data_IF_402975680199
#
_entry.id   IF_402975680199
#
_cell.length_a   1.000
_cell.length_b   1.000
_cell.length_c   1.000
_cell.angle_alpha   90.00
_cell.angle_beta   90.00
_cell.angle_gamma   90.00
#
_symmetry.space_group_name_H-M   'P 1'
#
loop_
_entity.id
_entity.type
_entity.pdbx_description
1 polymer ?
#
# COMPACT_ATOMS: atom_id res chain seq x y z
N UNK A 1 16.82 -7.41 9.48
CA UNK A 1 15.32 -8.35 10.26
C UNK A 1 15.86 -9.75 10.31
N UNK A 2 16.04 -10.48 8.87
CA UNK A 2 16.80 -11.98 9.02
C UNK A 2 17.67 -12.01 9.95
N UNK A 3 18.93 -11.37 10.09
CA UNK A 3 20.10 -11.50 10.52
C UNK A 3 19.54 -11.71 11.99
N UNK A 4 18.48 -11.04 13.03
CA UNK A 4 17.67 -11.16 14.26
C UNK A 4 16.90 -12.18 14.08
N UNK A 5 16.26 -12.68 12.93
CA UNK A 5 15.61 -13.95 13.60
C UNK A 5 16.66 -15.29 13.12
N UNK A 6 17.68 -15.18 12.59
CA UNK A 6 18.71 -16.42 12.54
C UNK A 6 18.88 -16.71 13.89
N UNK A 7 19.48 -15.38 14.53
CA UNK A 7 20.21 -15.52 16.08
C UNK A 7 18.91 -15.75 16.50
N UNK A 8 17.54 -15.03 16.81
CA UNK A 8 16.78 -15.83 17.71
C UNK A 8 16.22 -17.41 17.60
N UNK A 9 16.93 -18.03 16.32
CA UNK A 9 16.33 -19.07 16.01
C UNK A 9 17.84 -20.06 16.49
N UNK A 10 19.14 -19.68 16.43
CA UNK A 10 20.49 -20.57 16.81
C UNK A 10 20.03 -20.35 18.59
N UNK A 11 19.98 -19.47 18.90
CA UNK A 11 19.08 -19.44 20.42
C UNK A 11 18.51 -20.57 20.90
N UNK A 12 17.32 -20.32 20.20
CA UNK A 12 16.25 -21.51 20.50
C UNK A 12 16.99 -22.92 20.36
N UNK A 13 18.07 -23.29 19.57
CA UNK A 13 18.22 -24.87 19.16
C UNK A 13 19.74 -25.00 20.44
N UNK A 14 20.13 -24.34 21.34
CA UNK A 14 21.30 -23.76 22.34
C UNK A 14 20.25 -23.86 23.31
N UNK A 15 18.82 -24.13 23.45
CA UNK A 15 18.20 -23.92 25.18
C UNK A 15 18.56 -25.39 25.01
N UNK A 16 18.73 -26.10 26.82
CA UNK A 16 19.09 -26.99 27.12
C UNK A 16 17.81 -28.15 28.03
N UNK A 17 16.76 -27.27 27.94
CA UNK A 17 15.81 -27.66 28.84
C UNK A 17 14.44 -28.39 27.55
N UNK A 18 14.88 -30.04 28.49
CA UNK A 18 14.04 -31.10 27.84
C UNK A 18 12.38 -30.46 28.05
N UNK A 19 11.64 -29.57 27.92
CA UNK A 19 10.33 -29.54 28.05
C UNK A 19 9.48 -29.39 26.64
N UNK A 20 9.81 -30.53 25.92
CA UNK A 20 8.87 -31.29 24.90
C UNK A 20 7.48 -31.14 25.17
N UNK A 21 6.75 -29.68 25.07
CA UNK A 21 5.26 -29.78 25.11
C UNK A 21 4.90 -28.20 25.19
N UNK A 22 4.36 -27.64 23.97
CA UNK A 22 3.30 -27.01 23.69
C UNK A 22 3.29 -25.77 24.26
N UNK A 23 3.99 -25.06 25.06
CA UNK A 23 4.08 -23.81 25.80
C UNK A 23 5.19 -22.55 25.74
N UNK A 24 5.79 -23.21 24.79
CA UNK A 24 7.04 -21.83 23.63
C UNK A 24 6.43 -20.84 23.16
N UNK A 25 6.63 -19.61 23.53
CA UNK A 25 5.87 -18.62 22.50
C UNK A 25 6.96 -18.84 20.57
N UNK A 26 6.17 -18.38 19.78
CA UNK A 26 6.39 -18.50 18.55
C UNK A 26 7.70 -17.53 18.71
N UNK A 27 8.21 -17.59 17.35
CA UNK A 27 9.16 -16.55 17.14
C UNK A 27 9.36 -15.22 17.08
N UNK A 28 7.95 -15.01 16.94
CA UNK A 28 7.54 -13.42 17.06
C UNK A 28 6.32 -13.29 17.81
N UNK A 29 5.94 -13.83 19.18
CA UNK A 29 5.17 -13.95 19.89
C UNK A 29 3.66 -14.39 19.05
N UNK A 30 3.45 -14.48 18.15
CA UNK A 30 2.37 -14.65 17.05
C UNK A 30 2.16 -16.21 17.11
N UNK A 31 0.80 -16.49 17.73
CA UNK A 31 0.19 -17.73 17.80
C UNK A 31 -0.82 -18.02 16.78
N UNK A 32 -1.23 -19.20 16.53
CA UNK A 32 -2.22 -18.58 14.95
C UNK A 32 -3.71 -17.87 15.80
N UNK A 33 -3.81 -17.93 17.01
CA UNK A 33 -4.90 -17.79 17.48
C UNK A 33 -5.34 -15.72 17.40
N UNK A 34 -3.45 -15.32 17.51
CA UNK A 34 -3.14 -13.82 17.01
C UNK A 34 -3.17 -13.75 15.84
N UNK A 35 -3.48 -14.22 14.63
CA UNK A 35 -2.88 -14.13 13.34
C UNK A 35 -4.53 -14.15 12.99
N UNK A 36 -5.44 -15.48 13.31
CA UNK A 36 -6.80 -15.39 13.33
C UNK A 36 -7.32 -14.23 13.97
N UNK A 37 -7.05 -13.36 14.79
CA UNK A 37 -7.74 -12.40 15.19
C UNK A 37 -7.29 -10.84 14.84
N UNK A 38 -6.46 -11.17 13.67
CA UNK A 38 -5.79 -9.80 12.91
C UNK A 38 -6.53 -10.40 11.11
N UNK A 39 -7.13 -11.83 11.55
CA UNK A 39 -7.52 -11.86 9.89
C UNK A 39 -9.23 -10.86 9.98
N UNK A 40 -9.21 -10.45 8.79
CA UNK A 40 -10.35 -9.60 8.17
C UNK A 40 -11.54 -10.26 8.67
N UNK A 41 -12.87 -10.27 8.78
CA UNK A 41 -13.78 -10.83 8.94
C UNK A 41 -14.52 -11.85 8.16
N UNK A 42 -14.32 -12.93 8.29
CA UNK A 42 -15.17 -13.48 6.90
C UNK A 42 -16.08 -13.26 5.73
N UNK A 43 -17.12 -12.15 6.16
CA UNK A 43 -17.91 -11.50 5.21
C UNK A 43 -16.89 -10.59 4.41
N UNK A 44 -15.86 -10.11 4.80
CA UNK A 44 -15.00 -9.04 3.92
C UNK A 44 -13.65 -10.01 3.12
N UNK A 45 -13.63 -11.15 3.66
CA UNK A 45 -12.79 -12.40 2.90
C UNK A 45 -13.99 -12.68 1.66
N UNK A 46 -14.87 -12.97 1.98
CA UNK A 46 -15.82 -13.22 0.89
C UNK A 46 -16.24 -12.52 -0.04
N UNK A 47 -16.46 -11.33 0.11
CA UNK A 47 -16.71 -9.67 -0.30
C UNK A 47 -15.26 -9.56 -1.20
N UNK A 48 -14.61 -9.74 -0.96
CA UNK A 48 -12.91 -9.68 -1.54
C UNK A 48 -13.04 -10.65 -2.42
N UNK A 49 -13.24 -11.77 -2.13
CA UNK A 49 -13.07 -12.66 -3.36
C UNK A 49 -14.50 -12.88 -4.37
N UNK A 50 -15.39 -12.37 -3.96
CA UNK A 50 -16.27 -12.04 -5.11
C UNK A 50 -16.44 -11.00 -6.02
N UNK A 51 -15.12 -9.47 -5.43
CA UNK A 51 -15.10 -8.60 -6.06
C UNK A 51 -13.53 -8.95 -6.85
N UNK A 52 -12.80 -9.78 -6.34
CA UNK A 52 -11.45 -9.91 -7.20
C UNK A 52 -11.97 -10.62 -8.54
N UNK A 53 -13.06 -11.37 -8.44
CA UNK A 53 -13.40 -12.14 -9.92
C UNK A 53 -13.43 -11.09 -10.66
N UNK A 54 -14.96 -10.37 -10.07
CA UNK A 54 -15.49 -9.36 -11.05
C UNK A 54 -14.44 -8.44 -11.66
N UNK A 55 -13.24 -7.97 -11.08
CA UNK A 55 -12.24 -7.02 -11.11
C UNK A 55 -10.92 -7.40 -12.01
N UNK A 56 -10.70 -9.11 -12.12
CA UNK A 56 -9.85 -9.51 -12.70
C UNK A 56 -10.91 -9.71 -14.56
N UNK A 57 -11.98 -9.84 -14.42
CA UNK A 57 -12.95 -10.32 -15.46
C UNK A 57 -12.71 -8.95 -16.18
N UNK A 58 -12.79 -7.60 -15.50
CA UNK A 58 -12.55 -6.10 -15.89
C UNK A 58 -11.38 -6.32 -16.96
N UNK A 59 -10.63 -6.07 -15.95
CA UNK A 59 -9.19 -6.33 -16.43
C UNK A 59 -8.46 -6.96 -17.35
N UNK A 60 -9.12 -8.41 -17.30
CA UNK A 60 -8.98 -9.29 -18.54
C UNK A 60 -9.75 -9.10 -20.18
N UNK A 61 -10.88 -8.57 -19.66
CA UNK A 61 -11.54 -7.96 -20.63
C UNK A 61 -10.83 -6.68 -21.36
N UNK A 62 -10.15 -5.76 -20.68
CA UNK A 62 -9.65 -4.64 -20.82
C UNK A 62 -8.03 -5.19 -21.88
N UNK A 63 -7.69 -6.03 -21.18
CA UNK A 63 -6.14 -6.57 -21.89
C UNK A 63 -6.37 -7.06 -23.36
N UNK A 64 -7.91 -7.80 -23.59
CA UNK A 64 -8.12 -8.87 -24.66
C UNK A 64 -8.86 -7.29 -25.76
N UNK A 65 -9.13 -6.40 -25.08
CA UNK A 65 -9.36 -5.61 -26.05
C UNK A 65 -8.19 -4.32 -26.25
N UNK A 66 -7.44 -4.19 -25.57
CA UNK A 66 -6.14 -3.70 -26.33
C UNK A 66 -5.16 -4.58 -26.93
N UNK A 67 -5.60 -5.82 -27.50
CA UNK A 67 -4.91 -6.78 -28.24
C UNK A 67 -5.71 -6.41 -29.51
N UNK A 68 -7.24 -6.43 -29.58
CA UNK A 68 -8.08 -6.14 -30.61
C UNK A 68 -7.71 -4.87 -31.28
N UNK A 69 -7.54 -3.76 -30.49
CA UNK A 69 -6.96 -2.63 -30.91
C UNK A 69 -5.73 -2.39 -31.93
N UNK A 70 -5.13 -3.19 -31.55
CA UNK A 70 -3.71 -3.59 -32.41
C UNK A 70 -3.69 -3.84 -33.75
N UNK A 71 -5.04 -4.88 -34.26
CA UNK A 71 -5.60 -5.74 -35.18
C UNK A 71 -6.52 -5.26 -36.23
N UNK A 72 -7.39 -4.47 -35.47
CA UNK A 72 -8.60 -3.68 -35.82
C UNK A 72 -8.69 -2.27 -34.95
N UNK A 73 -7.83 -0.90 -35.60
CA UNK A 73 -7.89 0.57 -34.90
C UNK A 73 -9.09 1.10 -34.83
N UNK A 74 -10.19 0.64 -36.09
CA UNK A 74 -11.57 1.39 -35.83
C UNK A 74 -12.49 0.73 -34.80
N UNK A 75 -12.13 0.02 -34.02
CA UNK A 75 -12.74 -0.48 -32.41
C UNK A 75 -13.91 0.20 -32.26
N UNK A 76 -13.19 1.74 -31.94
CA UNK A 76 -13.83 2.29 -30.70
C UNK A 76 -15.21 2.81 -30.56
N UNK A 77 -15.29 2.94 -32.17
CA UNK A 77 -16.74 3.15 -31.96
C UNK A 77 -17.80 1.95 -31.86
N UNK A 78 -16.98 0.96 -31.89
CA UNK A 78 -18.30 -0.05 -31.93
C UNK A 78 -19.27 -0.15 -31.22
N UNK A 79 -20.62 -0.91 -31.14
CA UNK A 79 -21.18 -1.22 -29.67
C UNK A 79 -20.44 -2.62 -28.89
N UNK A 80 -20.71 -2.66 -27.45
CA UNK A 80 -19.94 -3.57 -26.94
C UNK A 80 -20.45 -5.04 -26.95
N UNK A 81 -21.59 -5.45 -27.82
CA UNK A 81 -21.77 -6.36 -28.20
C UNK A 81 -21.03 -7.22 -29.40
N UNK A 82 -20.84 -6.05 -30.02
CA UNK A 82 -19.63 -6.63 -31.24
C UNK A 82 -18.60 -6.45 -31.13
N UNK A 83 -18.03 -5.43 -29.61
CA UNK A 83 -16.39 -5.20 -29.41
C UNK A 83 -16.90 -7.04 -28.92
N UNK A 84 -17.74 -7.64 -27.84
CA UNK A 84 -17.33 -8.98 -27.27
C UNK A 84 -17.56 -9.92 -28.43
N UNK A 85 -18.35 -9.84 -30.00
CA UNK A 85 -18.64 -10.88 -30.43
C UNK A 85 -16.84 -10.87 -31.40
N UNK A 86 -16.04 -9.82 -31.62
CA UNK A 86 -15.04 -9.54 -32.29
C UNK A 86 -13.62 -10.24 -31.06
N UNK A 87 -13.72 -10.25 -29.65
CA UNK A 87 -13.34 -10.82 -28.84
C UNK A 87 -13.44 -12.28 -28.88
N UNK A 88 -14.25 -12.61 -28.41
CA UNK A 88 -14.36 -14.12 -28.87
C UNK A 88 -13.87 -14.95 -30.12
N UNK A 89 -13.83 -14.07 -31.20
CA UNK A 89 -13.01 -14.84 -31.90
C UNK A 89 -11.43 -14.43 -32.23
N UNK A 90 -10.81 -13.47 -31.38
CA UNK A 90 -9.28 -13.03 -31.31
C UNK A 90 -8.46 -13.78 -31.30
N UNK A 91 -9.16 -15.59 -30.49
CA UNK A 91 -8.37 -16.85 -30.39
C UNK A 91 -8.15 -17.35 -31.78
N UNK A 92 -8.80 -17.43 -32.66
CA UNK A 92 -8.93 -17.70 -34.17
C UNK A 92 -7.94 -17.28 -34.63
N UNK A 93 -7.96 -16.08 -34.61
CA UNK A 93 -7.06 -14.78 -35.69
C UNK A 93 -5.31 -14.82 -35.39
N UNK A 94 -5.44 -14.75 -33.78
CA UNK A 94 -4.41 -14.91 -33.12
C UNK A 94 -3.50 -16.45 -33.17
N UNK A 95 -4.08 -17.69 -33.58
CA UNK A 95 -3.66 -19.07 -33.99
C UNK A 95 -3.62 -18.29 -35.50
N UNK A 96 -4.19 -18.22 -35.95
CA UNK A 96 -4.20 -18.05 -37.73
C UNK A 96 -2.56 -17.26 -37.65
N UNK A 97 -2.40 -16.24 -37.21
CA UNK A 97 -1.50 -15.23 -37.36
C UNK A 97 -0.17 -16.13 -36.24
N UNK A 98 -0.51 -16.86 -35.49
CA UNK A 98 0.89 -17.59 -35.16
C UNK A 98 1.41 -18.64 -35.95
N UNK A 99 0.62 -19.39 -36.50
CA UNK A 99 0.86 -20.65 -37.32
C UNK A 99 1.53 -19.76 -38.58
N UNK A 100 0.76 -18.85 -39.55
CA UNK A 100 1.84 -17.71 -40.07
C UNK A 100 3.34 -17.43 -40.35
N UNK A 101 3.26 -16.58 -39.00
CA UNK A 101 5.11 -16.60 -38.10
C UNK A 101 5.63 -17.70 -38.35
N UNK A 102 4.83 -18.85 -37.93
CA UNK A 102 6.07 -19.97 -37.71
C UNK A 102 6.00 -20.84 -39.26
N UNK A 103 5.28 -20.56 -39.99
CA UNK A 103 5.48 -20.96 -41.51
C UNK A 103 6.54 -20.21 -42.67
N UNK A 104 6.26 -18.72 -41.76
CA UNK A 104 7.62 -17.68 -41.96
C UNK A 104 8.49 -18.40 -42.13
N UNK A 105 8.94 -18.39 -40.13
CA UNK A 105 10.21 -18.81 -39.91
C UNK A 105 10.67 -20.48 -40.29
N UNK A 106 10.16 -20.88 -40.81
CA UNK A 106 10.48 -22.50 -41.47
C UNK A 106 10.45 -21.73 -42.57
N UNK A 107 10.13 -20.99 -43.62
CA UNK A 107 10.72 -20.84 -44.89
C UNK A 107 12.35 -19.95 -44.84
N UNK A 108 12.13 -18.86 -43.99
CA UNK A 108 13.36 -18.37 -43.95
C UNK A 108 14.22 -19.23 -43.29
N UNK A 109 14.60 -20.26 -41.92
CA UNK A 109 14.75 -21.23 -41.74
C UNK A 109 15.63 -21.86 -43.28
N UNK A 110 14.72 -22.94 -44.02
CA UNK A 110 14.77 -23.18 -45.30
C UNK A 110 15.89 -22.55 -46.14
N UNK A 111 15.28 -21.27 -46.46
CA UNK A 111 16.09 -20.51 -47.33
C UNK A 111 17.54 -19.91 -46.78
N UNK A 112 17.91 -19.66 -45.76
CA UNK A 112 18.69 -19.67 -45.33
C UNK A 112 20.18 -20.98 -45.13
N UNK A 113 19.46 -21.96 -44.80
CA UNK A 113 20.47 -23.51 -45.47
C UNK A 113 20.55 -23.66 -46.52
N UNK A 114 19.26 -23.25 -47.46
CA UNK A 114 19.88 -23.41 -49.16
C UNK A 114 20.97 -22.33 -49.51
N UNK A 115 21.01 -21.32 -48.98
CA UNK A 115 22.29 -20.08 -48.87
C UNK A 115 23.39 -20.73 -48.51
N UNK A 116 23.14 -21.27 -47.45
CA UNK A 116 24.47 -21.29 -46.26
C UNK A 116 25.54 -22.95 -47.25
N UNK A 117 24.24 -23.47 -47.88
CA UNK A 117 25.13 -25.14 -48.76
C UNK A 117 25.16 -24.12 -50.27
N UNK A 118 24.51 -23.02 -50.58
CA UNK A 118 25.02 -23.10 -52.15
C UNK A 118 26.61 -22.41 -51.61
N UNK A 119 25.82 -21.11 -50.43
CA UNK A 119 27.57 -20.58 -50.10
C UNK A 119 28.96 -21.53 -49.89
N UNK A 120 28.76 -22.98 -49.18
CA UNK A 120 29.78 -23.61 -48.68
C UNK A 120 29.94 -24.45 -50.27
N UNK A 121 28.84 -25.03 -50.88
CA UNK A 121 29.23 -25.13 -52.59
C UNK A 121 30.46 -24.27 -53.21
N UNK A 122 29.98 -22.91 -53.48
CA UNK A 122 30.68 -22.07 -53.88
C UNK A 122 32.25 -21.76 -53.34
N UNK A 123 32.34 -21.70 -52.07
CA UNK A 123 33.57 -22.26 -51.26
C UNK A 123 34.26 -23.06 -51.63
N UNK A 124 33.62 -24.22 -51.63
CA UNK A 124 34.43 -25.50 -51.72
C UNK A 124 34.70 -25.65 -53.31
N UNK A 125 33.66 -25.13 -54.24
CA UNK A 125 34.66 -25.19 -55.78
C UNK A 125 35.37 -24.39 -55.85
N UNK A 126 35.38 -22.66 -55.16
CA UNK A 126 36.36 -22.08 -55.82
C UNK A 126 37.99 -22.41 -55.82
N UNK A 127 38.46 -23.48 -55.61
CA UNK A 127 39.77 -23.92 -55.59
C UNK A 127 39.47 -24.91 -56.74
N UNK A 128 39.96 -24.55 -58.12
CA UNK A 128 40.42 -23.79 -59.17
C UNK A 128 40.21 -22.79 -60.05
N UNK A 129 40.86 -21.20 -59.48
CA UNK A 129 40.89 -20.08 -60.81
C UNK A 129 40.43 -20.15 -62.10
N UNK A 130 39.26 -21.20 -62.48
CA UNK A 130 38.49 -20.63 -63.77
C UNK A 130 36.86 -20.95 -63.53
N UNK A 131 36.58 -19.43 -63.46
CA UNK A 131 35.21 -19.17 -63.99
C UNK A 131 34.65 -17.76 -63.98
N UNK A 132 34.82 -17.26 -65.28
CA UNK A 132 34.51 -15.28 -65.19
C UNK A 132 33.07 -14.96 -65.18
N UNK A 133 32.07 -16.04 -64.75
CA UNK A 133 30.62 -15.40 -64.77
C UNK A 133 30.26 -15.71 -63.19
N UNK A 134 31.01 -16.09 -62.32
CA UNK A 134 30.26 -16.27 -60.88
C UNK A 134 30.46 -15.06 -60.01
N UNK A 135 31.12 -14.03 -60.41
CA UNK A 135 31.59 -12.51 -59.81
C UNK A 135 30.32 -11.80 -59.70
N UNK A 136 29.20 -11.97 -60.35
CA UNK A 136 28.29 -11.18 -60.71
C UNK A 136 27.01 -11.39 -58.93
N UNK A 137 26.96 -12.80 -59.07
CA UNK A 137 26.18 -13.20 -57.76
C UNK A 137 26.23 -12.88 -56.28
N UNK A 138 27.60 -13.17 -56.14
CA UNK A 138 28.28 -12.84 -54.99
C UNK A 138 28.57 -11.05 -54.54
N UNK A 139 28.15 -10.58 -55.93
CA UNK A 139 28.92 -9.22 -55.62
C UNK A 139 27.49 -8.39 -55.78
N UNK A 140 25.92 -8.83 -56.13
CA UNK A 140 24.74 -8.71 -56.07
C UNK A 140 24.02 -8.88 -54.30
N UNK A 141 24.70 -10.36 -53.82
CA UNK A 141 24.61 -10.73 -52.35
C UNK A 141 25.26 -9.75 -51.41
N UNK A 142 25.90 -9.25 -51.88
CA UNK A 142 27.12 -8.45 -50.60
C UNK A 142 26.55 -6.92 -50.64
N UNK A 143 25.98 -6.74 -52.26
CA UNK A 143 25.43 -5.05 -52.06
C UNK A 143 24.00 -5.57 -51.42
N UNK A 144 23.42 -6.51 -51.57
CA UNK A 144 21.95 -6.44 -50.69
C UNK A 144 22.25 -6.92 -49.24
N UNK A 145 23.10 -7.59 -48.51
CA UNK A 145 23.30 -7.45 -47.46
C UNK A 145 23.96 -6.38 -46.99
N UNK A 146 24.54 -4.82 -47.97
CA UNK A 146 24.88 -3.75 -47.15
C UNK A 146 23.53 -2.84 -47.68
N UNK A 147 22.99 -2.94 -48.55
CA UNK A 147 21.31 -2.61 -48.38
C UNK A 147 21.07 -3.05 -46.87
N UNK A 148 20.99 -4.24 -46.47
CA UNK A 148 19.81 -5.01 -45.38
C UNK A 148 20.97 -4.40 -44.39
N UNK A 149 21.98 -4.22 -44.13
CA UNK A 149 22.48 -3.34 -42.88
C UNK A 149 22.24 -1.67 -42.82
N UNK A 150 22.42 -0.96 -44.10
CA UNK A 150 21.97 0.15 -43.96
C UNK A 150 20.47 0.36 -43.15
N UNK A 151 19.38 -0.13 -44.07
CA UNK A 151 18.09 -0.32 -43.83
C UNK A 151 18.22 -0.54 -41.92
N UNK A 152 18.87 -1.36 -41.68
CA UNK A 152 18.66 -1.67 -39.91
C UNK A 152 19.58 -0.84 -39.31
N UNK A 153 20.64 -0.19 -39.56
CA UNK A 153 21.18 0.97 -38.67
C UNK A 153 20.08 2.70 -38.80
N UNK A 154 19.74 2.46 -40.32
CA UNK A 154 18.45 3.62 -40.17
C UNK A 154 17.61 3.55 -39.36
N UNK A 155 16.66 1.90 -39.35
CA UNK A 155 15.87 1.91 -38.19
C UNK A 155 16.35 1.92 -36.79
N UNK A 156 17.64 1.17 -36.38
CA UNK A 156 18.16 1.56 -35.55
C UNK A 156 18.07 2.78 -34.76
N UNK A 157 18.72 2.98 -35.52
CA UNK A 157 19.33 4.92 -35.13
C UNK A 157 18.31 5.57 -35.55
N UNK A 158 17.22 5.73 -36.14
CA UNK A 158 16.59 7.06 -36.41
C UNK A 158 15.31 6.67 -35.54
N UNK A 159 14.58 5.21 -35.74
CA UNK A 159 13.44 4.93 -34.42
C UNK A 159 13.88 5.28 -33.21
N UNK A 160 14.82 3.96 -32.78
CA UNK A 160 14.74 4.39 -31.30
C UNK A 160 15.60 5.42 -30.41
N UNK A 161 16.92 6.32 -31.52
CA UNK A 161 17.10 7.97 -30.81
C UNK A 161 16.19 8.88 -31.29
N UNK A 162 15.82 8.80 -32.49
CA UNK A 162 14.39 9.91 -32.10
C UNK A 162 13.02 9.63 -31.71
N UNK A 163 13.24 8.04 -31.36
CA UNK A 163 11.79 7.95 -29.91
C UNK A 163 12.20 8.35 -28.36
N UNK A 164 13.68 8.12 -28.43
CA UNK A 164 14.04 8.09 -26.69
C UNK A 164 14.32 9.68 -26.71
N UNK A 165 14.44 10.47 -27.60
CA UNK A 165 14.33 12.49 -27.37
C UNK A 165 13.53 12.81 -27.69
N UNK A 166 12.19 12.08 -28.42
CA UNK A 166 11.03 12.84 -28.38
C UNK A 166 10.09 12.44 -26.63
N UNK A 167 10.58 11.65 -26.38
CA UNK A 167 10.37 11.20 -25.12
C UNK A 167 10.99 11.62 -23.70
N UNK A 168 12.08 11.96 -24.30
CA UNK A 168 12.81 13.24 -22.83
C UNK A 168 12.30 13.97 -22.74
N UNK A 169 11.82 15.12 -24.12
CA UNK A 169 11.09 16.18 -24.29
C UNK A 169 9.90 16.21 -23.75
N UNK A 170 9.16 14.47 -23.86
CA UNK A 170 8.06 14.63 -22.89
C UNK A 170 8.06 14.99 -21.82
N UNK A 171 8.69 14.09 -20.93
CA UNK A 171 9.08 13.64 -19.88
C UNK A 171 9.23 14.88 -19.45
N UNK A 172 10.64 16.02 -19.60
CA UNK A 172 11.02 17.17 -19.52
C UNK A 172 9.73 18.72 -19.25
N UNK A 173 8.97 18.32 -19.96
CA UNK A 173 7.58 18.78 -20.42
C UNK A 173 6.51 18.87 -19.01
N UNK A 174 6.21 17.51 -19.13
CA UNK A 174 5.69 17.40 -18.07
C UNK A 174 6.10 17.39 -16.49
N UNK A 175 7.22 17.19 -16.61
CA UNK A 175 7.96 17.86 -15.07
C UNK A 175 8.14 19.34 -14.88
N UNK A 176 8.19 20.29 -16.28
CA UNK A 176 8.22 21.70 -16.25
C UNK A 176 6.81 22.25 -15.39
N UNK A 177 5.98 21.60 -15.84
CA UNK A 177 4.39 21.53 -15.98
C UNK A 177 3.85 21.19 -14.55
N UNK A 178 4.38 19.91 -14.22
CA UNK A 178 4.28 19.97 -12.71
C UNK A 178 4.92 20.89 -11.26
N UNK A 179 6.12 21.25 -11.90
CA UNK A 179 6.44 22.40 -11.11
C UNK A 179 6.02 23.59 -11.36
N UNK A 180 5.51 23.58 -11.96
CA UNK A 180 4.71 25.15 -12.26
C UNK A 180 3.47 24.68 -11.37
N UNK A 181 2.78 23.88 -11.45
CA UNK A 181 1.21 23.31 -10.46
C UNK A 181 1.69 23.74 -9.39
N UNK A 182 2.94 22.78 -9.07
CA UNK A 182 2.92 22.69 -7.14
C UNK A 182 3.46 24.28 -6.84
N UNK A 183 4.22 25.21 -7.48
CA UNK A 183 4.68 26.54 -7.16
C UNK A 183 3.41 27.23 -7.27
N UNK A 184 2.25 27.22 -8.03
CA UNK A 184 0.88 27.47 -7.96
C UNK A 184 0.23 27.12 -6.83
N UNK A 185 0.18 25.98 -6.32
CA UNK A 185 -0.59 25.51 -4.97
C UNK A 185 0.21 26.64 -3.89
N UNK A 186 1.59 26.12 -4.33
CA UNK A 186 2.27 27.24 -2.96
C UNK A 186 1.72 28.56 -2.90
N UNK A 187 2.04 29.13 -3.65
CA UNK A 187 1.51 30.65 -3.88
C UNK A 187 -0.05 30.92 -3.42
N UNK A 188 -1.39 30.01 -3.71
CA UNK A 188 -2.44 30.41 -3.43
C UNK A 188 -1.97 29.79 -1.52
N UNK A 189 -1.90 28.88 -0.74
CA UNK A 189 -1.69 28.40 0.10
C UNK A 189 -0.75 29.37 0.87
N UNK A 190 0.16 30.41 0.52
CA UNK A 190 0.75 31.43 1.37
C UNK A 190 -0.31 32.36 1.47
N UNK A 191 -1.13 33.06 0.11
CA UNK A 191 -2.49 33.82 0.10
C UNK A 191 -3.31 33.59 1.40
N UNK A 192 -3.59 32.56 1.10
CA UNK A 192 -5.17 31.85 1.78
C UNK A 192 -4.48 32.51 3.13
N UNK A 193 -3.35 32.11 3.49
CA UNK A 193 -2.65 32.24 5.11
C UNK A 193 -2.77 33.55 5.49
N UNK A 194 -2.37 34.65 4.41
CA UNK A 194 -2.17 35.66 4.55
C UNK A 194 -3.75 36.47 4.82
N UNK A 195 -4.53 36.24 4.27
CA UNK A 195 -5.79 36.51 3.94
C UNK A 195 -6.62 36.16 5.17
N UNK A 196 -6.16 34.95 5.91
CA UNK A 196 -6.44 33.89 7.03
C UNK A 196 -6.16 34.60 8.68
N UNK A 197 -4.81 35.22 8.18
CA UNK A 197 -4.13 35.47 9.83
C UNK A 197 -4.00 37.05 9.50
N UNK A 198 -4.77 38.09 9.52
CA UNK A 198 -4.47 39.38 9.52
C UNK A 198 -3.84 39.83 10.44
N UNK A 199 -3.14 40.86 10.76
CA UNK A 199 -2.68 41.43 12.30
C UNK A 199 -3.47 41.56 12.90
N UNK A 200 -5.09 42.27 12.59
CA UNK A 200 -5.91 42.28 13.35
C UNK A 200 -6.56 40.85 13.79
N UNK A 201 -6.65 39.97 13.06
CA UNK A 201 -7.54 38.80 13.52
C UNK A 201 -6.52 38.07 14.45
N UNK A 202 -5.16 38.49 14.38
CA UNK A 202 -3.89 37.63 15.33
C UNK A 202 -4.04 38.67 16.47
N UNK A 203 -4.00 39.67 16.60
CA UNK A 203 -4.54 40.52 17.61
C UNK A 203 -5.69 39.89 18.44
N UNK A 204 -6.80 39.68 18.15
CA UNK A 204 -8.29 39.22 18.43
C UNK A 204 -7.67 37.93 18.80
N UNK A 205 -7.17 37.02 18.28
CA UNK A 205 -7.07 35.53 18.75
C UNK A 205 -6.23 35.60 20.17
N UNK A 206 -4.84 36.67 20.29
CA UNK A 206 -3.97 36.82 21.28
C UNK A 206 -5.30 36.88 22.48
N UNK A 207 -5.64 37.93 22.64
CA UNK A 207 -6.68 38.44 23.23
C UNK A 207 -7.73 37.94 23.84
N UNK A 208 -8.21 36.52 23.01
CA UNK A 208 -9.19 35.51 23.40
C UNK A 208 -8.25 34.67 24.22
N UNK A 209 -7.06 34.39 23.54
CA UNK A 209 -6.72 33.60 24.53
C UNK A 209 -5.60 33.51 25.65
N UNK A 210 -5.32 35.16 25.80
CA UNK A 210 -5.25 35.86 27.08
C UNK A 210 -6.72 35.65 28.41
N UNK A 211 -7.56 35.94 27.58
CA UNK A 211 -8.77 35.98 28.44
C UNK A 211 -9.01 34.54 29.14
N UNK A 212 -9.13 33.64 28.62
CA UNK A 212 -9.30 32.38 28.57
C UNK A 212 -8.53 31.56 29.13
N UNK A 213 -7.06 32.08 29.26
CA UNK A 213 -6.18 31.41 30.12
C UNK A 213 -6.10 32.00 31.50
N UNK A 214 -6.70 33.42 32.07
CA UNK A 214 -7.20 33.76 32.97
C UNK A 214 -7.78 33.23 33.29
N UNK A 215 -8.69 33.23 32.73
CA UNK A 215 -10.22 32.71 33.32
C UNK A 215 -10.23 31.33 33.96
N UNK A 216 -9.27 30.12 32.92
CA UNK A 216 -8.80 29.22 33.32
C UNK A 216 -8.23 28.62 34.16
N UNK A 217 -7.27 30.28 34.88
CA UNK A 217 -6.27 30.17 35.87
C UNK A 217 -7.26 30.36 37.45
N UNK A 218 -8.30 31.28 36.89
CA UNK A 218 -9.34 31.44 38.39
C UNK A 218 -10.23 30.35 38.76
N UNK A 219 -11.04 29.43 37.77
CA UNK A 219 -11.27 28.76 37.58
C UNK A 219 -10.38 27.46 38.80
N UNK A 220 -9.14 27.16 38.44
CA UNK A 220 -8.44 26.01 38.71
C UNK A 220 -8.33 26.50 40.10
N UNK A 221 -7.98 27.71 40.56
CA UNK A 221 -7.78 28.36 41.66
C UNK A 221 -8.78 28.46 42.70
N UNK A 222 -10.16 28.70 42.41
CA UNK A 222 -11.37 28.46 42.74
C UNK A 222 -11.93 26.67 43.61
N UNK A 223 -11.52 25.87 42.70
CA UNK A 223 -11.47 24.31 42.14
C UNK A 223 -10.27 24.19 43.61
N UNK A 224 -9.44 23.97 43.68
CA UNK A 224 -7.89 23.81 44.70
C UNK A 224 -8.99 24.27 45.50
N UNK A 225 -9.05 25.48 46.18
CA UNK A 225 -9.71 25.79 47.30
C UNK A 225 -11.35 25.93 47.95
N UNK A 226 -11.75 25.09 46.59
CA UNK A 226 -12.93 24.12 47.21
C UNK A 226 -12.53 22.69 47.65
N UNK A 227 -11.54 21.78 46.95
CA UNK A 227 -11.15 20.86 47.13
C UNK A 227 -10.18 20.87 48.63
N UNK A 228 -9.99 22.05 48.94
CA UNK A 228 -9.08 22.19 50.26
C UNK A 228 -10.03 21.93 51.78
N UNK A 229 -11.10 23.02 51.25
CA UNK A 229 -12.71 23.22 51.88
C UNK A 229 -13.58 21.96 52.35
N UNK A 230 -13.18 20.60 51.15
CA UNK A 230 -14.09 20.02 51.16
C UNK A 230 -12.99 18.90 52.13
N UNK A 231 -11.65 18.92 51.67
CA UNK A 231 -11.13 17.98 52.63
C UNK A 231 -10.99 18.14 54.63
N UNK A 232 -10.75 19.46 54.55
CA UNK A 232 -10.92 19.85 55.87
C UNK A 232 -12.33 19.33 56.83
N UNK A 233 -13.48 19.63 55.51
CA UNK A 233 -14.88 19.04 56.52
C UNK A 233 -14.94 17.69 56.56
N UNK A 234 -14.49 16.69 55.48
CA UNK A 234 -14.24 15.94 55.45
C UNK A 234 -13.56 14.73 56.76
N UNK A 235 -12.74 15.50 57.51
CA UNK A 235 -11.76 15.44 58.34
C UNK A 235 -12.09 15.56 59.57
N UNK A 236 -13.42 16.68 59.51
CA UNK A 236 -14.33 17.02 60.77
C UNK A 236 -15.21 16.05 61.16
N UNK A 237 -16.01 15.64 59.86
CA UNK A 237 -16.62 14.59 59.45
C UNK A 237 -16.60 13.34 60.66
N UNK A 238 -15.25 13.01 60.13
CA UNK A 238 -14.78 11.41 61.04
C UNK A 238 -15.06 11.90 62.57
N UNK A 239 -14.10 13.18 63.06
CA UNK A 239 -14.45 13.09 64.51
C UNK A 239 -15.98 13.30 64.98
N UNK A 240 -16.87 14.02 64.56
CA UNK A 240 -18.21 14.02 64.62
C UNK A 240 -19.24 12.51 64.75
N UNK A 241 -18.55 11.54 63.69
CA UNK A 241 -19.40 10.08 64.08
C UNK A 241 -18.31 9.48 64.79
N UNK A 242 -17.25 9.70 65.34
CA UNK A 242 -16.83 8.72 66.53
C UNK A 242 -17.17 9.64 67.66
N UNK A 243 -17.53 10.66 67.68
CA UNK A 243 -18.18 11.65 69.29
C UNK A 243 -19.78 10.82 69.36
N UNK A 244 -20.41 10.78 67.69
CA UNK A 244 -21.85 9.59 67.98
C UNK A 244 -21.95 8.45 68.36
N UNK A 245 -20.85 7.87 68.05
CA UNK A 245 -20.59 6.75 68.89
C UNK A 245 -20.08 6.48 70.20
N UNK A 246 -19.30 7.15 70.55
CA UNK A 246 -19.42 7.35 72.18
C UNK A 246 -20.61 7.69 72.94
N UNK A 247 -21.09 8.79 72.45
CA UNK A 247 -22.33 9.17 72.61
C UNK A 247 -23.88 8.55 72.78
N UNK A 248 -23.97 6.47 71.89
CA UNK A 248 -24.47 6.09 71.72
C UNK A 248 -24.37 5.10 72.24
N UNK A 249 -22.88 4.37 72.81
CA UNK A 249 -22.45 3.41 73.86
C UNK A 249 -22.65 4.05 75.11
N UNK A 250 -22.77 5.10 75.72
CA UNK A 250 -23.10 5.84 76.82
C UNK A 250 -24.23 5.97 76.97
N UNK A 251 -25.14 5.91 76.20
CA UNK A 251 -26.67 6.14 76.15
C UNK A 251 -27.29 5.00 76.38
N UNK A 252 -26.67 4.06 75.38
CA UNK A 252 -26.97 2.28 75.83
C UNK A 252 -26.68 1.63 77.61
N UNK A 253 -25.16 2.28 77.71
CA UNK A 253 -25.20 1.76 79.68
C UNK A 253 -26.33 2.55 80.62
N UNK A 254 -26.14 4.24 80.34
CA UNK A 254 -27.12 4.70 80.74
C UNK A 254 -28.62 3.95 81.35
N UNK A 255 -29.30 3.81 79.91
CA UNK A 255 -30.56 2.67 79.37
C UNK A 255 -30.32 1.26 80.38
N UNK A 256 -29.09 0.40 80.28
CA UNK A 256 -28.74 -0.51 81.32
C UNK A 256 -28.60 -0.44 82.35
N UNK A 257 -28.11 0.46 82.79
CA UNK A 257 -28.08 0.84 84.78
C UNK A 257 -29.36 1.34 84.93
N UNK A 258 -30.18 2.28 84.08
CA UNK A 258 -31.56 2.36 84.80
C UNK A 258 -32.86 2.07 84.51
N UNK A 259 -32.53 0.62 83.67
CA UNK A 259 -33.54 -0.81 83.91
C UNK A 259 -32.65 -1.47 84.71
N UNK A 260 -31.51 -1.98 85.06
CA UNK A 260 -30.96 -2.44 86.84
C UNK A 260 -31.55 -2.12 87.31
N UNK A 261 -31.71 -0.67 87.85
CA UNK A 261 -32.22 0.07 88.82
C UNK A 261 -33.56 -0.13 89.25
N UNK A 262 -34.41 0.22 88.05
CA UNK A 262 -35.80 -0.31 88.36
C UNK A 262 -36.11 -1.05 88.22
N UNK A 263 -35.46 -2.76 87.88
CA UNK A 263 -35.65 -4.42 88.25
C UNK A 263 -35.04 -4.20 89.63
N UNK A 264 -33.53 -3.94 90.19
CA UNK A 264 -33.61 -4.20 91.86
C UNK A 264 -34.53 -3.05 92.44
N UNK A 265 -35.32 -2.05 92.39
CA UNK A 265 -36.39 -1.79 92.94
C UNK A 265 -37.56 -2.10 93.32
N UNK A 266 -37.70 -2.93 91.87
CA UNK A 266 -39.28 -3.99 92.26
C UNK A 266 -38.55 -5.12 93.19
N UNK A 267 -38.02 -5.67 93.08
CA UNK A 267 -37.23 -6.81 94.04
C UNK A 267 -37.18 -6.83 95.54
N UNK A 268 -37.18 -5.37 96.15
CA UNK A 268 -36.51 -5.03 97.44
C UNK A 268 -37.89 -4.58 98.41
N UNK A 269 -39.16 -5.50 97.88
CA UNK A 269 -40.22 -5.47 98.76
C UNK A 269 -40.75 -6.60 99.12
#
# INVERSE_FOLDING_TARGET
MEQCLLVAQCVRQLDPSSTTSQEQPPLLGLSAKHVLDLMPPEKDVRHMKQRLLAELEIRLKKKCFNILSYYQPDWEDESEGLKNLKLSRLPETLESESKRVEALREKEWERATLLQRQTHYYLSFAIPAHMGPLLLSTTHLQELMGCMQILQSLILDYHLKAQKELDKKKVDYLEAKCQIVIRKIRAEMLQLQLDTYTAEKISAHRKIKEKLDAELKAVRAEKQSAESMLSSFEILGQEFEALVQEYSQLRLEIDNKSWALREFSQHSH
#
